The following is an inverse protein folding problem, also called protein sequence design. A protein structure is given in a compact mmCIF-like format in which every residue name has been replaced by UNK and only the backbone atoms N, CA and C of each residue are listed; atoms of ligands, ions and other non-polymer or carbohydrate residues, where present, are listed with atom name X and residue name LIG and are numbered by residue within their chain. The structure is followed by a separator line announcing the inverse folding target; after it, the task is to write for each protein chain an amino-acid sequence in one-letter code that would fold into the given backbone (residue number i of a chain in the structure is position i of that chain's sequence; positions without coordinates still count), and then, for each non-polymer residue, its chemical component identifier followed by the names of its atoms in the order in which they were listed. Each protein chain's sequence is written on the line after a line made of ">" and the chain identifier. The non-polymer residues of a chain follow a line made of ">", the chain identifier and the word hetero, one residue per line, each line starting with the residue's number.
data_IF_924101223648
#
_entry.id   IF_924101223648
#
_cell.length_a   1.000
_cell.length_b   1.000
_cell.length_c   1.000
_cell.angle_alpha   90.00
_cell.angle_beta   90.00
_cell.angle_gamma   90.00
#
_symmetry.space_group_name_H-M   'P 1'
#
loop_
_entity.id
_entity.type
_entity.pdbx_description
1 polymer ?
#
# COMPACT_ATOMS: atom_id res chain seq x y z
N UNK A 1 -5.67 3.73 10.11
CA UNK A 1 -6.68 4.76 9.14
C UNK A 1 -4.78 5.11 8.38
N UNK A 2 -4.88 4.97 7.09
CA UNK A 2 -3.40 5.64 6.08
C UNK A 2 -3.66 7.09 6.03
N UNK A 3 -2.74 7.47 5.78
CA UNK A 3 -2.35 8.87 4.92
C UNK A 3 -3.40 9.00 4.19
N UNK A 4 -3.48 8.55 3.43
CA UNK A 4 -4.10 8.52 1.89
C UNK A 4 -4.95 8.74 1.88
N UNK A 5 -6.08 7.53 3.13
CA UNK A 5 -7.35 8.24 3.41
C UNK A 5 -8.23 9.00 4.00
N UNK A 6 -6.93 9.84 5.32
CA UNK A 6 -7.33 10.61 5.72
C UNK A 6 -7.40 11.98 5.11
N UNK A 7 -6.54 12.47 3.91
CA UNK A 7 -6.54 13.26 2.54
C UNK A 7 -7.60 13.11 1.82
N UNK A 8 -8.04 12.00 1.63
CA UNK A 8 -9.38 11.62 1.04
C UNK A 8 -10.79 12.39 1.73
N UNK A 9 -10.99 12.15 3.10
CA UNK A 9 -11.99 12.26 3.95
C UNK A 9 -11.95 13.70 4.46
N UNK A 10 -10.66 14.02 4.36
CA UNK A 10 -10.21 16.03 4.44
C UNK A 10 -11.19 16.97 3.80
N UNK A 11 -11.32 16.30 1.79
CA UNK A 11 -11.57 16.47 0.87
C UNK A 11 -12.92 16.33 0.38
N UNK A 12 -13.33 15.55 0.92
CA UNK A 12 -15.14 15.19 0.62
C UNK A 12 -14.89 13.60 0.37
N UNK A 13 -14.02 13.14 0.12
CA UNK A 13 -14.07 11.63 -0.23
C UNK A 13 -14.12 10.94 -1.27
N UNK A 14 -15.15 10.60 -2.08
CA UNK A 14 -15.02 10.14 -3.36
C UNK A 14 -14.90 11.32 -4.56
N UNK A 15 -15.23 12.96 -3.89
CA UNK A 15 -14.73 14.18 -4.82
C UNK A 15 -13.28 13.81 -4.95
N UNK A 16 -12.90 13.92 -3.77
CA UNK A 16 -11.29 13.83 -3.53
C UNK A 16 -10.56 12.40 -4.43
N UNK A 17 -11.27 11.39 -4.66
CA UNK A 17 -10.56 10.57 -5.29
C UNK A 17 -10.89 10.73 -6.81
N UNK A 18 -11.37 11.21 -7.67
CA UNK A 18 -11.76 11.71 -8.80
C UNK A 18 -10.51 12.97 -8.92
N UNK A 19 -10.52 14.05 -8.36
CA UNK A 19 -9.54 14.83 -8.58
C UNK A 19 -8.37 14.03 -8.50
N UNK A 20 -8.00 13.34 -7.27
CA UNK A 20 -6.54 12.81 -7.19
C UNK A 20 -6.26 12.03 -8.57
N UNK A 21 -7.32 11.09 -8.95
CA UNK A 21 -7.31 10.49 -9.83
C UNK A 21 -6.54 11.34 -11.33
N UNK A 22 -7.35 12.28 -11.73
CA UNK A 22 -6.68 13.67 -12.74
C UNK A 22 -5.60 14.01 -12.52
N UNK A 23 -5.80 14.48 -11.01
CA UNK A 23 -4.19 15.27 -10.62
C UNK A 23 -2.77 14.01 -11.01
N UNK A 24 -2.61 12.69 -10.31
CA UNK A 24 -2.11 11.86 -10.82
C UNK A 24 -1.88 11.37 -12.47
N UNK A 25 -2.72 11.48 -13.62
CA UNK A 25 -2.89 11.54 -14.73
C UNK A 25 -1.93 13.11 -15.60
N UNK A 26 -2.73 14.67 -15.45
CA UNK A 26 -2.51 15.73 -15.12
C UNK A 26 -0.58 16.31 -15.09
N UNK A 27 -0.54 15.20 -13.94
CA UNK A 27 1.47 16.03 -13.68
C UNK A 27 2.16 14.22 -13.80
N UNK A 28 1.72 13.05 -14.39
CA UNK A 28 2.36 12.30 -14.56
C UNK A 28 2.23 11.10 -15.71
N UNK A 29 0.96 11.96 -16.51
CA UNK A 29 0.95 11.29 -18.11
C UNK A 29 1.00 9.75 -17.74
N UNK A 30 0.28 8.93 -16.71
CA UNK A 30 -0.19 7.61 -16.18
C UNK A 30 -1.21 7.50 -15.34
N UNK A 31 -2.34 7.29 -15.75
CA UNK A 31 -3.32 7.29 -15.07
C UNK A 31 -3.18 5.50 -13.74
N UNK A 32 -3.71 6.04 -12.62
CA UNK A 32 -4.17 5.40 -11.90
C UNK A 32 -5.71 4.78 -11.68
N UNK A 33 -6.15 3.28 -11.79
CA UNK A 33 -6.73 2.89 -11.38
C UNK A 33 -7.51 3.49 -10.15
N UNK A 34 -8.94 3.64 -10.24
CA UNK A 34 -9.77 4.14 -9.26
C UNK A 34 -9.49 2.69 -8.06
N UNK A 35 -9.92 1.28 -8.16
CA UNK A 35 -9.79 0.32 -7.51
C UNK A 35 -8.24 0.68 -6.62
N UNK A 36 -7.69 0.81 -7.43
CA UNK A 36 -6.02 0.31 -6.84
C UNK A 36 -6.16 2.08 -5.62
N UNK A 37 -6.24 3.59 -6.15
CA UNK A 37 -6.20 4.40 -5.09
C UNK A 37 -7.14 4.24 -3.95
N UNK A 38 -8.17 3.13 -4.00
CA UNK A 38 -9.35 2.32 -3.24
C UNK A 38 -8.89 1.93 -2.13
N UNK A 39 -7.98 0.78 -2.73
CA UNK A 39 -7.56 -0.42 -1.93
C UNK A 39 -6.06 0.11 -0.67
N UNK A 40 -5.73 0.90 -1.66
CA UNK A 40 -3.88 1.62 -0.48
C UNK A 40 -4.67 2.32 0.55
N UNK A 41 -5.78 3.44 0.29
CA UNK A 41 -6.47 4.40 0.82
C UNK A 41 -6.95 3.28 2.56
N UNK A 42 -7.79 2.08 1.81
CA UNK A 42 -7.84 1.25 3.23
C UNK A 42 -6.77 0.62 3.83
N UNK A 43 -5.89 0.45 3.10
CA UNK A 43 -4.43 -0.71 3.52
C UNK A 43 -4.65 -1.82 2.88
N UNK A 44 -5.36 -2.06 2.11
CA UNK A 44 -5.64 -3.53 1.86
C UNK A 44 -4.16 -3.76 0.83
N UNK A 45 -3.72 -2.83 0.77
CA UNK A 45 -2.60 -3.04 -0.77
C UNK A 45 -1.43 -2.16 -0.32
N UNK A 46 -0.50 -2.23 -0.51
CA UNK A 46 0.91 -1.15 -0.59
C UNK A 46 1.39 -1.20 -1.69
N UNK A 47 1.14 0.43 -1.96
CA UNK A 47 1.98 0.60 -3.28
C UNK A 47 2.70 0.24 -3.79
N UNK A 48 3.16 0.23 -5.23
CA UNK A 48 4.55 0.50 -5.53
C UNK A 48 5.50 1.84 -5.15
N UNK A 49 6.19 1.59 -5.31
CA UNK A 49 7.35 2.90 -5.09
C UNK A 49 7.42 3.94 -6.15
N UNK A 50 6.82 3.73 -7.38
CA UNK A 50 6.49 4.60 -8.63
C UNK A 50 5.31 4.75 -7.85
N UNK A 51 3.77 4.13 -7.62
CA UNK A 51 2.48 4.77 -7.73
C UNK A 51 2.70 5.70 -6.43
N UNK A 52 3.68 5.20 -5.66
CA UNK A 52 3.66 6.38 -4.33
C UNK A 52 4.37 7.47 -4.45
N UNK A 53 5.02 7.40 -5.31
CA UNK A 53 5.92 9.04 -5.74
C UNK A 53 4.71 9.69 -6.42
N UNK A 54 3.76 9.09 -7.35
CA UNK A 54 2.72 9.93 -8.53
C UNK A 54 1.34 10.58 -7.38
N UNK A 55 1.19 9.71 -6.38
CA UNK A 55 0.16 9.85 -5.35
C UNK A 55 0.75 11.16 -4.58
N UNK A 56 2.24 11.34 -3.96
CA UNK A 56 3.04 12.71 -3.55
C UNK A 56 2.87 13.28 -4.60
N UNK A 57 3.48 12.90 -6.01
CA UNK A 57 3.15 14.68 -6.57
C UNK A 57 1.88 15.38 -7.09
N UNK A 58 0.74 14.60 -6.89
CA UNK A 58 -0.30 14.69 -7.21
C UNK A 58 -1.15 15.66 -5.75
N UNK A 59 -0.63 14.88 -4.68
CA UNK A 59 -1.20 15.66 -3.11
C UNK A 59 -0.10 16.78 -2.69
N UNK A 60 0.65 17.18 -3.98
CA UNK A 60 1.47 18.15 -3.32
C UNK A 60 2.59 18.14 -2.30
N UNK A 61 2.61 16.92 -2.14
CA UNK A 61 3.64 16.53 -0.75
C UNK A 61 2.99 16.24 0.96
N UNK A 62 1.66 16.06 0.51
CA UNK A 62 0.78 16.76 1.68
C UNK A 62 0.40 15.06 1.65
N UNK A 63 0.56 14.24 0.98
CA UNK A 63 0.54 12.35 1.11
C UNK A 63 1.97 12.54 0.54
N UNK A 64 3.15 11.40 1.51
CA UNK A 64 4.57 11.23 1.10
C UNK A 64 4.47 9.86 0.76
N UNK A 65 5.36 9.32 -0.45
CA UNK A 65 5.81 8.07 -0.49
C UNK A 65 5.77 7.03 0.49
N UNK A 66 6.96 7.93 1.57
CA UNK A 66 6.94 7.02 2.39
C UNK A 66 6.00 6.49 3.46
N UNK A 67 5.34 7.56 3.61
CA UNK A 67 3.87 7.11 4.72
C UNK A 67 3.57 5.95 3.86
N UNK A 68 3.22 6.49 2.46
CA UNK A 68 2.27 5.32 1.75
C UNK A 68 2.84 3.43 1.41
N UNK A 69 4.65 3.80 1.74
CA UNK A 69 5.55 2.61 2.00
C UNK A 69 5.41 2.03 2.91
N UNK A 70 5.08 2.70 4.24
CA UNK A 70 4.73 2.61 5.77
C UNK A 70 6.33 2.65 5.83
N UNK A 71 7.19 3.18 5.55
CA UNK A 71 8.79 3.89 5.76
C UNK A 71 9.00 4.89 6.61
N UNK A 72 7.65 5.99 6.92
CA UNK A 72 7.63 6.54 8.10
C UNK A 72 7.05 5.89 9.27
N UNK A 73 7.47 5.44 10.27
CA UNK A 73 7.41 4.70 11.40
C UNK A 73 6.67 5.05 12.02
N UNK A 74 5.63 3.76 12.42
CA UNK A 74 5.41 3.24 13.79
C UNK A 74 5.16 1.61 13.49
N UNK A 75 5.33 1.27 14.88
CA UNK A 75 5.55 -0.13 15.19
C UNK A 75 4.48 -1.12 14.45
N UNK A 76 4.29 -1.81 13.33
CA UNK A 76 3.50 -3.25 13.30
C UNK A 76 3.24 -3.88 12.20
N UNK A 77 4.73 -4.65 11.72
CA UNK A 77 4.53 -5.83 10.73
C UNK A 77 5.86 -6.30 10.74
N UNK A 78 5.74 -7.24 11.92
CA UNK A 78 6.40 -8.36 11.87
C UNK A 78 5.59 -8.54 10.87
N UNK A 79 6.02 -9.63 9.38
CA UNK A 79 5.56 -10.75 8.79
C UNK A 79 5.79 -11.76 9.44
N UNK A 80 4.30 -12.11 10.49
CA UNK A 80 4.29 -13.31 10.88
C UNK A 80 5.20 -14.39 10.04
N UNK A 81 6.30 -14.67 10.21
CA UNK A 81 6.69 -15.98 9.04
C UNK A 81 5.91 -17.14 8.82
N UNK A 82 5.33 -17.41 7.59
CA UNK A 82 5.29 -18.49 7.36
C UNK A 82 6.00 -19.48 7.33
N UNK A 83 5.97 -20.00 8.67
CA UNK A 83 6.27 -21.31 8.98
C UNK A 83 5.33 -22.31 8.43
N UNK A 84 5.60 -22.51 7.51
CA UNK A 84 4.86 -24.00 6.84
C UNK A 84 6.10 -24.54 7.20
N UNK A 85 5.31 -25.37 7.87
CA UNK A 85 5.82 -26.84 8.43
C UNK A 85 6.50 -27.91 7.08
N UNK A 86 7.42 -27.54 6.69
CA UNK A 86 8.09 -28.02 5.53
C UNK A 86 7.86 -30.16 5.81
N UNK A 87 6.81 -30.62 4.85
CA UNK A 87 6.73 -32.51 5.47
C UNK A 87 8.47 -32.90 4.83
N UNK A 88 8.41 -33.31 6.01
CA UNK A 88 9.79 -34.51 6.03
C UNK A 88 9.81 -35.46 7.26
N UNK A 89 9.19 -36.32 6.96
CA UNK A 89 8.84 -38.12 7.44
C UNK A 89 9.71 -38.40 7.02
N UNK A 90 11.23 -38.40 7.45
CA UNK A 90 12.23 -38.96 7.06
C UNK A 90 12.28 -40.34 7.86
N UNK A 91 11.77 -41.44 7.34
CA UNK A 91 11.84 -42.46 7.96
C UNK A 91 13.75 -43.15 8.62
N UNK A 92 13.35 -43.33 10.03
CA UNK A 92 14.41 -44.05 10.44
C UNK A 92 13.92 -44.64 11.03
N UNK A 93 14.44 -46.01 10.71
CA UNK A 93 14.41 -47.27 11.78
C UNK A 93 14.48 -47.11 13.18
N UNK A 94 14.19 -47.70 14.00
CA UNK A 94 14.90 -49.13 14.40
C UNK A 94 14.04 -50.66 14.66
N UNK A 95 15.22 -51.65 14.40
CA UNK A 95 15.80 -52.64 15.55
C UNK A 95 15.47 -54.29 14.80
N UNK A 96 16.35 -54.95 14.72
CA UNK A 96 16.91 -55.99 15.28
C UNK A 96 15.90 -57.40 15.22
#
# INVERSE_FOLDING_TARGET
>A
MNALAEWLEKRGGAAAKRELQRRIEEKTGRPIRWATIHDIARGAVVPTPDTAKRIEAATDGEVTAAQLLGISGDESSTPAGADQPRGEVNTVEPAA
#
